data_IF_482060515385
#
_entry.id   IF_482060515385
#
_cell.length_a   1.000
_cell.length_b   1.000
_cell.length_c   1.000
_cell.angle_alpha   90.00
_cell.angle_beta   90.00
_cell.angle_gamma   90.00
#
_symmetry.space_group_name_H-M   'P 1'
#
loop_
_entity.id
_entity.type
_entity.pdbx_description
1 polymer ?
#
# COMPACT_ATOMS: atom_id res chain seq x y z
N UNK A 1 36.10 -2.36 28.99
CA UNK A 1 35.24 -3.10 27.39
C UNK A 1 33.48 -2.88 27.96
N UNK A 2 33.47 -2.18 28.71
CA UNK A 2 31.85 -2.06 29.99
C UNK A 2 30.86 -1.09 29.89
N UNK A 3 31.09 -0.32 28.94
CA UNK A 3 29.49 1.20 28.97
C UNK A 3 29.02 0.96 27.37
N UNK A 4 30.37 1.43 26.71
CA UNK A 4 29.87 1.66 25.08
C UNK A 4 28.94 0.41 24.57
N UNK A 5 29.00 -1.01 25.13
CA UNK A 5 28.55 -2.14 24.53
C UNK A 5 27.30 -2.03 24.92
N UNK A 6 27.12 -1.46 25.75
CA UNK A 6 25.55 -1.37 26.15
C UNK A 6 24.28 -0.27 25.24
N UNK A 7 25.54 0.74 24.51
CA UNK A 7 24.93 1.69 23.79
C UNK A 7 24.66 0.99 22.56
N UNK A 8 25.28 0.24 21.98
CA UNK A 8 25.97 -0.48 20.46
C UNK A 8 24.56 -1.38 20.15
N UNK A 9 24.20 -2.50 21.45
CA UNK A 9 24.20 -3.58 21.25
C UNK A 9 22.03 -3.36 20.97
N UNK A 10 21.59 -2.34 21.63
CA UNK A 10 20.00 -2.28 21.00
C UNK A 10 20.22 -1.21 19.61
N UNK A 11 20.82 -1.09 18.98
CA UNK A 11 20.84 -0.83 17.29
C UNK A 11 21.29 -1.99 16.93
N UNK A 12 22.83 -3.04 17.40
CA UNK A 12 23.05 -4.22 16.32
C UNK A 12 21.19 -4.71 16.31
N UNK A 13 20.67 -5.13 17.58
CA UNK A 13 19.41 -6.37 17.61
C UNK A 13 18.22 -5.40 16.55
N UNK A 14 18.07 -4.12 16.53
CA UNK A 14 17.37 -3.25 15.76
C UNK A 14 17.72 -3.43 14.05
N UNK A 15 18.75 -3.64 14.16
CA UNK A 15 19.72 -3.87 12.79
C UNK A 15 19.18 -5.05 12.18
N UNK A 16 19.14 -6.05 12.95
CA UNK A 16 18.59 -7.90 13.31
C UNK A 16 17.20 -7.57 12.56
N UNK A 17 16.35 -7.23 13.63
CA UNK A 17 14.68 -7.29 13.11
C UNK A 17 14.63 -6.66 11.83
N UNK A 18 15.03 -5.34 11.57
CA UNK A 18 14.61 -4.82 10.06
C UNK A 18 15.37 -5.60 9.32
N UNK A 19 16.50 -6.09 8.87
CA UNK A 19 16.57 -7.39 8.21
C UNK A 19 15.95 -8.34 8.01
N UNK A 20 15.39 -9.35 9.31
CA UNK A 20 14.51 -10.18 9.04
C UNK A 20 12.85 -9.38 8.38
N UNK A 21 12.29 -8.24 8.97
CA UNK A 21 11.68 -7.95 8.88
C UNK A 21 11.59 -7.38 7.34
N UNK A 22 12.50 -7.25 7.00
CA UNK A 22 12.43 -6.44 5.01
C UNK A 22 12.82 -8.09 4.12
N UNK A 23 13.23 -9.31 4.78
CA UNK A 23 13.55 -10.91 3.95
C UNK A 23 12.37 -11.75 4.15
N UNK A 24 11.04 -10.91 5.17
CA UNK A 24 9.68 -11.45 5.04
C UNK A 24 8.80 -10.66 4.00
N UNK A 25 9.05 -9.74 4.42
CA UNK A 25 8.59 -8.80 2.90
C UNK A 25 8.84 -9.12 1.46
N UNK A 26 10.15 -9.64 1.55
CA UNK A 26 10.38 -10.35 0.29
C UNK A 26 10.13 -12.00 0.31
N UNK A 27 9.31 -12.05 1.23
CA UNK A 27 8.73 -13.90 0.56
C UNK A 27 10.00 -14.49 1.16
N UNK A 28 10.77 -14.70 1.52
CA UNK A 28 12.32 -16.18 1.61
C UNK A 28 11.42 -16.78 2.53
N UNK A 29 10.91 -18.01 2.01
CA UNK A 29 10.40 -19.27 2.71
C UNK A 29 11.15 -19.58 4.48
N UNK A 30 12.42 -19.49 4.41
CA UNK A 30 13.14 -19.94 5.40
C UNK A 30 12.61 -19.41 6.79
N UNK A 31 12.21 -18.33 6.62
CA UNK A 31 12.57 -17.45 7.79
C UNK A 31 11.36 -16.82 8.61
N UNK A 32 9.80 -16.68 7.90
CA UNK A 32 8.86 -16.49 8.71
C UNK A 32 8.76 -16.85 9.82
N UNK A 33 8.74 -17.98 9.79
CA UNK A 33 8.22 -18.19 11.78
C UNK A 33 9.50 -17.70 12.88
N UNK A 34 10.49 -17.65 12.25
CA UNK A 34 11.80 -17.14 13.04
C UNK A 34 11.91 -16.02 13.06
N UNK A 35 11.11 -14.74 11.54
CA UNK A 35 11.22 -13.17 11.85
C UNK A 35 10.25 -12.94 12.50
N UNK A 36 9.39 -13.48 12.71
CA UNK A 36 8.10 -12.50 13.69
C UNK A 36 8.60 -12.25 15.19
N UNK A 37 8.94 -13.73 15.09
CA UNK A 37 9.05 -14.03 16.66
C UNK A 37 10.36 -13.17 17.49
N UNK A 38 11.45 -12.80 16.61
CA UNK A 38 12.48 -12.18 16.62
C UNK A 38 11.70 -10.16 17.24
N UNK A 39 10.83 -10.17 16.46
CA UNK A 39 10.30 -8.75 17.00
C UNK A 39 9.68 -8.54 18.18
N UNK A 40 9.19 -9.54 19.01
CA UNK A 40 9.01 -9.97 20.20
C UNK A 40 10.28 -9.66 20.81
N UNK A 41 11.50 -10.47 20.60
CA UNK A 41 12.76 -10.17 21.23
C UNK A 41 13.40 -8.95 21.59
N UNK A 42 12.93 -8.04 20.18
CA UNK A 42 13.47 -6.42 20.20
C UNK A 42 12.85 -5.92 21.25
N UNK A 43 11.31 -6.42 21.39
CA UNK A 43 11.03 -5.37 22.40
C UNK A 43 11.25 -5.92 23.75
N UNK A 44 11.48 -6.76 24.41
CA UNK A 44 12.42 -7.37 25.37
C UNK A 44 13.44 -6.52 25.42
N UNK A 45 14.18 -5.66 24.95
CA UNK A 45 15.29 -4.51 24.69
C UNK A 45 14.93 -2.95 25.09
N UNK A 46 13.44 -2.81 24.54
CA UNK A 46 13.01 -1.05 24.86
C UNK A 46 13.27 -1.07 26.28
N UNK A 47 13.31 -1.70 27.07
CA UNK A 47 14.07 -1.50 28.99
C UNK A 47 15.79 -1.29 28.39
N UNK A 48 16.05 -0.72 27.41
CA UNK A 48 17.64 -0.90 27.62
C UNK A 48 17.89 0.79 27.47
N UNK A 49 17.20 1.63 26.34
CA UNK A 49 17.14 3.25 25.86
C UNK A 49 15.98 4.26 25.47
N UNK A 50 14.97 3.92 26.83
CA UNK A 50 13.71 4.68 26.58
C UNK A 50 14.14 6.29 25.82
N UNK A 51 15.33 6.97 25.37
CA UNK A 51 15.48 7.83 25.00
C UNK A 51 15.67 7.94 23.33
N UNK A 52 16.00 6.96 22.69
CA UNK A 52 15.97 7.15 21.18
C UNK A 52 14.40 7.00 20.53
N UNK A 53 13.94 8.01 19.95
CA UNK A 53 13.24 7.81 19.20
C UNK A 53 13.16 6.76 18.30
N UNK A 54 13.63 6.55 17.46
CA UNK A 54 13.97 5.84 16.38
C UNK A 54 13.78 4.28 16.38
N UNK A 55 14.87 3.89 17.54
CA UNK A 55 14.65 2.19 17.85
C UNK A 55 12.24 2.13 18.38
N UNK A 56 12.04 3.20 19.15
CA UNK A 56 10.44 3.48 19.81
C UNK A 56 9.89 3.07 18.44
N UNK A 57 9.73 4.14 17.33
CA UNK A 57 9.35 3.64 16.13
C UNK A 57 9.90 2.79 15.59
N UNK A 58 10.72 2.04 15.43
CA UNK A 58 10.61 0.92 14.59
C UNK A 58 10.24 -0.18 15.36
N UNK A 59 10.49 -0.47 16.36
CA UNK A 59 9.47 -1.22 17.70
C UNK A 59 8.18 -0.83 17.37
N UNK A 60 7.60 -0.11 17.23
CA UNK A 60 5.83 0.90 16.77
C UNK A 60 5.83 -0.13 15.30
N UNK A 61 6.77 0.09 14.27
CA UNK A 61 6.51 -0.26 13.29
C UNK A 61 6.32 -1.88 13.23
N UNK A 62 7.43 -2.66 13.60
CA UNK A 62 7.15 -4.20 13.57
C UNK A 62 5.93 -4.68 14.10
N UNK A 63 6.03 -4.19 15.28
CA UNK A 63 4.31 -4.77 16.11
C UNK A 63 2.67 -4.55 14.95
N UNK A 64 3.01 -3.11 14.35
CA UNK A 64 1.89 -3.29 13.56
C UNK A 64 1.94 -4.18 12.08
N UNK A 65 3.61 -4.20 11.54
CA UNK A 65 3.56 -4.79 10.43
C UNK A 65 2.81 -6.52 11.22
N UNK A 66 2.97 -7.01 12.41
CA UNK A 66 2.54 -8.09 12.83
C UNK A 66 1.05 -7.92 13.29
N UNK A 67 0.35 -6.97 13.34
CA UNK A 67 -1.10 -7.17 13.51
C UNK A 67 -1.35 -6.81 14.77
N UNK A 68 -0.51 -6.72 15.77
CA UNK A 68 -0.42 -6.16 17.11
C UNK A 68 -0.54 -4.57 17.20
N UNK A 69 -1.75 -3.98 16.81
CA UNK A 69 -1.81 -2.51 16.47
C UNK A 69 -2.36 -1.96 17.95
N UNK A 70 -2.69 -2.58 19.13
CA UNK A 70 -2.80 -2.26 20.33
C UNK A 70 -1.23 -2.14 21.12
N UNK A 71 -0.65 -2.82 20.90
CA UNK A 71 0.80 -2.93 21.27
C UNK A 71 1.74 -2.08 20.75
N UNK A 72 1.44 -1.90 19.64
CA UNK A 72 1.99 -0.41 18.68
C UNK A 72 1.82 0.44 19.04
N UNK A 73 1.11 1.07 20.12
CA UNK A 73 0.87 2.35 20.42
C UNK A 73 1.45 2.97 21.53
N UNK A 74 2.05 2.12 22.38
CA UNK A 74 2.86 2.27 23.64
C UNK A 74 4.64 2.93 22.79
N UNK A 75 4.79 1.92 22.34
CA UNK A 75 6.41 2.31 21.74
C UNK A 75 6.21 3.68 20.66
N UNK A 76 4.57 3.85 20.17
CA UNK A 76 5.50 5.19 19.14
C UNK A 76 4.79 6.39 20.13
N UNK A 77 4.05 6.02 21.35
CA UNK A 77 3.62 7.36 22.04
C UNK A 77 4.86 7.79 22.68
N UNK A 78 5.87 7.13 22.87
CA UNK A 78 7.31 6.75 23.11
C UNK A 78 8.39 7.64 22.40
N UNK A 79 8.12 7.31 20.92
CA UNK A 79 8.84 8.28 19.81
C UNK A 79 8.09 9.44 19.63
N UNK A 80 6.77 9.80 19.77
CA UNK A 80 5.87 11.05 19.67
C UNK A 80 6.43 11.70 21.02
N UNK A 81 6.58 11.31 22.22
CA UNK A 81 6.81 12.09 23.48
C UNK A 81 8.06 12.76 23.06
N UNK A 82 9.21 12.20 22.37
CA UNK A 82 10.74 12.64 21.98
C UNK A 82 11.10 13.70 21.02
N UNK A 83 10.11 13.02 20.22
CA UNK A 83 9.90 13.95 18.95
C UNK A 83 7.98 14.04 18.03
N UNK A 84 7.58 14.92 18.81
CA UNK A 84 5.91 15.05 18.27
C UNK A 84 6.05 15.21 16.87
N UNK A 85 6.74 15.92 16.38
CA UNK A 85 6.50 16.87 14.91
C UNK A 85 7.43 15.39 13.69
N UNK A 86 7.93 14.12 13.97
CA UNK A 86 8.27 13.38 13.16
C UNK A 86 7.27 12.72 12.23
N UNK A 87 7.51 12.95 11.37
CA UNK A 87 6.81 12.21 10.02
C UNK A 87 6.67 10.96 9.96
N UNK A 88 7.70 10.10 9.87
CA UNK A 88 6.94 8.54 10.12
C UNK A 88 6.19 8.37 10.80
N UNK A 89 6.53 9.09 12.32
CA UNK A 89 5.55 8.87 13.85
C UNK A 89 4.21 9.19 13.67
N UNK A 90 3.83 10.38 13.16
CA UNK A 90 2.79 10.64 12.86
C UNK A 90 1.37 10.05 11.46
N UNK A 91 2.67 9.87 10.42
CA UNK A 91 1.99 8.83 9.27
C UNK A 91 1.94 7.10 10.17
N UNK A 92 2.37 6.64 11.22
CA UNK A 92 2.22 5.04 11.75
C UNK A 92 1.60 5.74 12.51
N UNK A 93 1.28 6.63 12.95
CA UNK A 93 -0.01 6.96 14.22
C UNK A 93 -1.56 7.11 13.18
N UNK A 94 -1.65 7.73 12.13
CA UNK A 94 -2.29 7.92 11.35
C UNK A 94 -2.87 6.58 10.84
N UNK A 95 -2.02 5.44 10.17
CA UNK A 95 -2.62 4.18 9.56
C UNK A 95 -2.40 3.37 10.67
N UNK A 96 -2.16 3.30 12.50
CA UNK A 96 -2.94 2.77 13.23
C UNK A 96 -4.16 3.23 13.50
N UNK A 97 -4.32 4.50 13.65
CA UNK A 97 -5.51 4.78 13.67
C UNK A 97 -6.65 4.28 12.75
N UNK A 98 -6.20 4.31 11.85
CA UNK A 98 -7.24 3.86 10.30
C UNK A 98 -6.99 2.31 10.68
N UNK A 99 -6.21 1.90 11.22
CA UNK A 99 -6.76 0.12 11.49
C UNK A 99 -7.73 0.08 12.97
N UNK A 100 -7.90 0.79 13.84
CA UNK A 100 -9.01 0.35 14.78
C UNK A 100 -10.24 1.12 14.51
N UNK A 101 -9.97 1.68 13.27
CA UNK A 101 -11.30 2.53 12.33
C UNK A 101 -11.55 3.60 12.90
N UNK A 102 -10.76 4.38 13.27
CA UNK A 102 -10.95 5.47 14.02
C UNK A 102 -10.95 6.68 12.91
N UNK A 103 -11.04 6.65 11.56
CA UNK A 103 -11.28 7.42 10.16
C UNK A 103 -11.06 8.66 10.84
N UNK A 104 -11.57 9.85 10.91
CA UNK A 104 -11.65 10.86 11.54
C UNK A 104 -10.25 11.23 12.02
N UNK A 105 -10.05 10.95 13.76
CA UNK A 105 -8.68 11.29 14.22
C UNK A 105 -7.33 10.70 13.73
N UNK A 106 -7.56 9.14 12.60
CA UNK A 106 -6.49 9.25 11.47
C UNK A 106 -6.09 10.56 10.15
N UNK A 107 -7.62 11.15 9.82
CA UNK A 107 -7.19 11.82 8.76
C UNK A 107 -6.82 13.34 9.83
N UNK A 108 -6.97 13.85 10.85
CA UNK A 108 -6.66 15.15 11.52
C UNK A 108 -5.38 14.66 11.75
N UNK A 109 -4.94 13.61 12.17
CA UNK A 109 -3.07 13.32 12.31
C UNK A 109 -2.35 13.30 11.28
N UNK A 110 -3.47 13.37 10.01
CA UNK A 110 -2.29 13.18 8.52
C UNK A 110 -2.64 14.77 8.24
N UNK A 111 -3.65 15.58 8.51
CA UNK A 111 -3.64 16.98 7.98
C UNK A 111 -2.65 17.82 8.91
N UNK A 112 -2.18 17.25 10.16
CA UNK A 112 -1.12 17.55 11.01
C UNK A 112 0.13 17.38 10.28
N UNK A 113 0.31 16.04 9.23
CA UNK A 113 1.90 15.71 9.08
C UNK A 113 1.77 16.40 7.52
N UNK A 114 0.90 16.50 7.20
CA UNK A 114 0.92 17.39 5.91
C UNK A 114 0.87 18.76 5.87
N UNK A 115 0.86 19.58 7.03
CA UNK A 115 0.35 20.61 7.19
C UNK A 115 2.04 21.23 7.40
N UNK A 116 3.00 20.20 7.74
CA UNK A 116 4.54 19.94 7.83
C UNK A 116 4.79 19.95 6.70
N UNK A 117 4.17 19.13 5.70
CA UNK A 117 5.23 18.65 4.35
C UNK A 117 4.21 18.08 3.33
N UNK A 118 3.71 19.15 3.07
CA UNK A 118 2.58 19.59 1.79
C UNK A 118 2.63 18.43 0.58
N UNK A 119 3.96 18.04 0.41
CA UNK A 119 4.53 17.97 -1.15
C UNK A 119 4.25 16.08 -0.88
N UNK A 120 4.24 15.49 0.50
CA UNK A 120 4.55 14.46 0.34
C UNK A 120 3.68 13.44 0.02
N UNK A 121 3.95 12.74 -0.96
CA UNK A 121 2.98 12.14 -1.97
C UNK A 121 2.72 10.43 -1.40
N UNK A 122 3.66 10.49 0.06
CA UNK A 122 2.86 9.34 0.38
C UNK A 122 2.17 9.30 1.74
N UNK A 123 2.06 10.73 2.08
CA UNK A 123 0.85 11.17 3.10
C UNK A 123 -0.80 11.68 2.18
N UNK A 124 -0.09 12.31 0.94
CA UNK A 124 -1.33 12.58 0.34
C UNK A 124 -1.74 11.09 -0.64
N UNK A 125 -1.14 10.09 -0.64
CA UNK A 125 -1.92 9.15 -1.31
C UNK A 125 -2.69 7.99 0.12
N UNK A 126 -1.80 8.26 1.35
CA UNK A 126 -3.15 7.89 2.40
C UNK A 126 -4.54 8.61 3.10
N UNK A 127 -4.03 10.17 2.44
CA UNK A 127 -5.13 11.32 2.78
C UNK A 127 -6.25 10.47 1.34
N UNK A 128 -5.84 10.05 0.59
CA UNK A 128 -6.69 10.02 -0.97
C UNK A 128 -7.71 8.22 -0.18
N UNK A 129 -6.48 7.22 0.49
CA UNK A 129 -7.26 6.35 0.67
C UNK A 129 -8.30 6.73 1.89
N UNK A 130 -8.04 7.44 3.18
CA UNK A 130 -9.18 8.22 4.02
C UNK A 130 -9.97 8.66 3.43
N UNK A 131 -10.06 9.26 2.49
CA UNK A 131 -11.22 10.14 2.06
C UNK A 131 -11.85 9.00 1.30
N UNK A 132 -11.53 8.48 0.49
CA UNK A 132 -12.22 7.39 0.05
C UNK A 132 -12.93 6.51 0.56
N UNK A 133 -12.99 5.64 1.85
CA UNK A 133 -13.86 5.10 2.92
C UNK A 133 -14.37 6.15 3.72
N UNK A 134 -14.39 7.07 3.97
CA UNK A 134 -14.73 8.41 4.56
C UNK A 134 -16.03 9.21 4.10
N UNK A 135 -15.68 9.49 2.99
CA UNK A 135 -16.27 10.86 1.85
C UNK A 135 -16.91 9.73 0.21
N UNK A 136 -16.27 8.66 0.16
CA UNK A 136 -16.44 8.20 -1.10
C UNK A 136 -15.41 8.65 -2.04
N UNK A 137 -15.56 8.08 -3.45
CA UNK A 137 -14.88 8.22 -4.77
C UNK A 137 -13.97 9.56 -5.22
N UNK A 138 -15.60 10.48 -5.02
CA UNK A 138 -15.51 11.75 -6.04
C UNK A 138 -14.37 12.74 -4.53
N UNK A 139 -14.34 12.55 -3.70
CA UNK A 139 -13.69 13.24 -2.74
C UNK A 139 -12.45 12.81 -3.05
N UNK A 140 -12.08 12.23 -2.79
CA UNK A 140 -10.31 11.27 -3.20
C UNK A 140 -10.01 11.86 -4.37
N UNK A 141 -10.92 11.85 -5.58
CA UNK A 141 -10.59 12.63 -6.98
C UNK A 141 -9.91 13.86 -6.61
N UNK A 142 -10.33 14.33 -6.34
CA UNK A 142 -9.63 15.72 -5.76
C UNK A 142 -8.62 16.04 -5.39
N UNK A 143 -8.02 15.22 -4.27
CA UNK A 143 -6.53 15.06 -3.78
C UNK A 143 -5.67 14.45 -4.73
N UNK A 144 -6.24 13.57 -5.26
CA UNK A 144 -5.74 13.38 -6.66
C UNK A 144 -5.60 14.07 -7.65
N UNK A 145 -6.33 14.94 -8.09
CA UNK A 145 -6.18 15.65 -8.95
C UNK A 145 -5.36 16.89 -8.49
N UNK A 146 -5.22 17.67 -7.35
CA UNK A 146 -4.09 18.21 -6.49
C UNK A 146 -2.62 18.00 -6.51
N UNK A 147 -2.20 16.30 -6.33
CA UNK A 147 -1.02 15.77 -6.81
C UNK A 147 -0.65 15.98 -8.26
N UNK A 148 -1.46 15.79 -9.02
CA UNK A 148 -1.56 15.65 -10.02
C UNK A 148 -1.01 17.28 -10.61
N UNK A 149 -1.61 18.20 -10.23
CA UNK A 149 -1.33 19.27 -10.76
C UNK A 149 0.02 19.71 -10.27
N UNK A 150 0.46 19.45 -8.55
CA UNK A 150 1.56 19.48 -8.10
C UNK A 150 2.44 18.92 -9.29
N UNK A 151 2.63 17.61 -9.43
CA UNK A 151 3.60 17.28 -9.91
C UNK A 151 3.91 17.85 -11.35
N UNK A 152 2.37 18.16 -11.95
CA UNK A 152 2.74 19.02 -13.78
C UNK A 152 4.08 20.19 -13.14
N UNK A 153 3.36 20.95 -12.11
CA UNK A 153 3.90 22.21 -11.50
C UNK A 153 5.46 22.05 -11.57
N UNK A 154 5.94 20.92 -10.65
CA UNK A 154 6.99 20.67 -10.36
C UNK A 154 7.93 20.29 -11.61
N UNK A 155 7.86 19.61 -12.75
CA UNK A 155 8.45 19.16 -13.67
C UNK A 155 8.53 20.36 -15.07
N UNK A 156 7.94 21.05 -14.66
CA UNK A 156 8.15 22.34 -16.10
C UNK A 156 7.52 21.39 -17.83
N UNK A 157 6.94 20.98 -17.67
CA UNK A 157 6.22 20.95 -19.11
C UNK A 157 5.72 21.91 -19.48
N UNK A 158 6.71 23.04 -20.27
CA UNK A 158 6.23 23.97 -20.46
C UNK A 158 3.98 23.74 -21.21
N UNK A 159 3.51 24.71 -21.03
CA UNK A 159 2.50 25.85 -21.06
C UNK A 159 1.93 26.96 -20.24
N UNK A 160 1.89 27.69 -19.92
CA UNK A 160 1.13 29.01 -19.16
C UNK A 160 -0.38 28.42 -19.13
N UNK A 161 -1.02 28.50 -17.89
CA UNK A 161 -2.04 28.95 -17.69
C UNK A 161 -3.25 28.77 -16.50
N UNK A 162 -3.42 30.01 -15.71
CA UNK A 162 -4.56 29.69 -14.23
C UNK A 162 -6.12 29.24 -14.07
N UNK A 163 -6.03 28.94 -12.74
CA UNK A 163 -6.96 27.54 -12.00
C UNK A 163 -8.51 27.29 -12.45
N UNK A 164 -9.31 28.13 -13.35
CA UNK A 164 -10.60 28.12 -13.40
C UNK A 164 -11.22 27.25 -14.21
N UNK A 165 -10.98 26.35 -14.45
CA UNK A 165 -12.00 25.10 -15.62
C UNK A 165 -10.83 23.76 -15.85
N UNK A 166 -10.66 22.51 -14.59
CA UNK A 166 -9.95 21.49 -14.77
C UNK A 166 -10.54 20.93 -15.14
N UNK A 167 -11.83 20.61 -15.70
CA UNK A 167 -12.85 19.09 -16.65
C UNK A 167 -11.86 18.81 -17.60
N UNK A 168 -12.54 20.13 -18.23
CA UNK A 168 -12.17 19.82 -20.11
C UNK A 168 -10.63 20.48 -20.16
N UNK A 169 -10.15 20.62 -19.40
CA UNK A 169 -8.38 21.08 -19.66
C UNK A 169 -7.57 19.95 -19.36
N UNK A 170 -8.23 19.30 -18.57
CA UNK A 170 -7.18 17.94 -18.53
C UNK A 170 -7.30 16.95 -19.88
N UNK A 171 -8.73 16.94 -20.45
CA UNK A 171 -8.61 16.24 -22.41
C UNK A 171 -7.78 17.18 -23.48
N UNK A 172 -7.10 18.78 -22.56
CA UNK A 172 -6.57 19.49 -24.04
C UNK A 172 -4.81 19.61 -23.57
N UNK A 173 -4.24 19.11 -22.15
CA UNK A 173 -2.81 19.35 -21.91
C UNK A 173 -2.23 17.70 -21.87
N UNK A 174 -3.34 16.41 -21.70
CA UNK A 174 -3.88 15.07 -22.04
C UNK A 174 -3.52 14.80 -23.26
N UNK A 175 -3.80 15.42 -24.08
CA UNK A 175 -3.39 15.28 -25.74
C UNK A 175 -1.65 15.79 -26.04
N UNK A 176 -1.44 16.41 -25.43
CA UNK A 176 0.06 16.74 -25.89
C UNK A 176 1.23 15.81 -25.04
N UNK A 177 0.74 15.04 -23.80
CA UNK A 177 1.42 14.60 -23.11
C UNK A 177 1.71 13.20 -23.88
N UNK A 178 0.77 12.99 -24.94
CA UNK A 178 0.82 11.57 -25.42
C UNK A 178 1.93 11.45 -26.52
N UNK A 179 2.79 12.68 -26.96
CA UNK A 179 3.57 13.02 -28.14
C UNK A 179 5.12 13.00 -27.12
N UNK A 180 5.32 13.48 -26.50
CA UNK A 180 6.35 13.48 -25.17
C UNK A 180 6.76 12.01 -24.70
N UNK A 181 6.12 11.32 -25.08
CA UNK A 181 6.89 9.79 -24.08
C UNK A 181 8.01 8.98 -24.95
N UNK A 182 8.59 9.86 -25.60
CA UNK A 182 9.83 9.70 -26.49
C UNK A 182 11.24 10.12 -26.23
N UNK A 183 10.98 11.26 -25.50
CA UNK A 183 11.87 12.44 -24.54
C UNK A 183 12.37 12.31 -23.65
N UNK A 184 13.36 11.36 -23.08
CA UNK A 184 14.47 11.63 -22.29
C UNK A 184 13.56 12.27 -20.95
N UNK A 185 13.24 10.77 -20.07
CA UNK A 185 13.04 10.95 -18.75
C UNK A 185 14.23 11.51 -17.79
N UNK A 186 14.16 12.71 -17.26
CA UNK A 186 15.33 13.27 -16.49
C UNK A 186 14.80 13.90 -15.22
N UNK A 187 15.49 12.75 -14.04
CA UNK A 187 14.85 13.01 -12.75
C UNK A 187 15.30 11.60 -12.47
N UNK A 188 15.11 12.03 -10.49
CA UNK A 188 15.15 10.42 -9.80
C UNK A 188 13.81 9.26 -10.00
N UNK A 189 14.28 7.76 -10.32
CA UNK A 189 13.34 6.56 -10.71
C UNK A 189 12.17 6.85 -9.87
N UNK A 190 12.45 7.43 -8.33
CA UNK A 190 11.39 7.32 -7.62
C UNK A 190 10.24 8.40 -7.76
N UNK A 191 10.71 9.37 -8.42
CA UNK A 191 9.25 10.55 -8.64
C UNK A 191 8.57 9.88 -9.76
N UNK A 192 8.90 9.09 -10.84
CA UNK A 192 8.02 8.36 -11.59
C UNK A 192 7.15 7.16 -11.51
N UNK A 193 7.61 6.14 -9.89
CA UNK A 193 7.26 5.12 -9.88
C UNK A 193 5.98 5.77 -8.57
N UNK A 194 6.44 7.01 -7.99
CA UNK A 194 5.55 7.48 -7.41
C UNK A 194 4.06 8.51 -8.50
N UNK A 195 4.45 9.06 -9.12
CA UNK A 195 3.22 9.35 -10.46
C UNK A 195 2.72 7.95 -10.78
N UNK A 196 3.21 6.65 -11.02
CA UNK A 196 2.43 5.52 -11.51
C UNK A 196 1.70 5.31 -10.95
N UNK A 197 2.01 5.21 -9.46
CA UNK A 197 1.27 5.19 -8.06
C UNK A 197 -0.41 5.97 -8.33
N UNK A 198 0.05 7.47 -8.63
CA UNK A 198 -0.94 8.44 -8.59
C UNK A 198 -2.17 8.47 -9.78
N UNK A 199 -1.68 7.87 -10.85
CA UNK A 199 -2.59 7.71 -11.75
C UNK A 199 -2.96 5.94 -11.71
N UNK A 200 -2.32 5.36 -11.25
CA UNK A 200 -3.14 4.07 -10.46
C UNK A 200 -4.18 4.02 -9.82
N UNK A 201 -4.00 5.13 -8.74
CA UNK A 201 -5.08 5.62 -7.69
C UNK A 201 -6.35 6.37 -8.58
N UNK A 202 -5.66 7.32 -9.26
CA UNK A 202 -7.13 8.11 -9.85
C UNK A 202 -8.00 6.82 -10.81
N UNK A 203 -6.91 6.15 -11.01
CA UNK A 203 -7.69 4.87 -12.14
C UNK A 203 -8.83 4.33 -11.63
N UNK A 204 -8.28 3.55 -10.21
CA UNK A 204 -9.08 2.76 -9.02
C UNK A 204 -10.15 3.40 -8.81
N UNK A 205 -10.02 4.94 -8.71
CA UNK A 205 -11.37 5.58 -8.20
C UNK A 205 -12.49 6.00 -8.91
N UNK A 206 -11.79 6.54 -10.68
CA UNK A 206 -12.65 6.36 -11.63
C UNK A 206 -13.50 4.90 -11.56
N UNK A 207 -12.67 3.49 -11.24
CA UNK A 207 -13.75 2.51 -11.55
C UNK A 207 -14.09 2.77 -10.65
N UNK A 208 -14.46 3.25 -9.27
CA UNK A 208 -15.05 2.66 -8.20
C UNK A 208 -16.62 3.75 -8.55
N UNK A 209 -16.28 4.80 -9.25
CA UNK A 209 -17.03 5.76 -9.85
C UNK A 209 -18.27 5.37 -10.92
N UNK A 210 -17.86 4.34 -11.65
CA UNK A 210 -18.20 3.68 -12.82
C UNK A 210 -18.00 4.26 -13.66
N UNK A 211 -16.65 5.66 -13.71
CA UNK A 211 -16.20 6.15 -14.85
C UNK A 211 -15.15 5.69 -15.97
N UNK A 212 -15.37 4.66 -16.23
CA UNK A 212 -14.74 3.42 -17.07
C UNK A 212 -13.62 4.61 -18.12
N UNK A 213 -13.95 5.41 -18.67
CA UNK A 213 -13.31 5.87 -19.76
C UNK A 213 -12.26 7.21 -19.16
N UNK A 214 -12.39 7.49 -18.03
CA UNK A 214 -11.32 8.04 -17.30
C UNK A 214 -10.17 7.04 -16.57
N UNK A 215 -11.28 6.38 -16.46
CA UNK A 215 -10.17 4.96 -15.35
C UNK A 215 -9.39 4.39 -16.85
N UNK A 216 -9.44 4.24 -18.28
CA UNK A 216 -8.98 3.95 -19.08
C UNK A 216 -7.58 4.61 -18.98
N UNK A 217 -7.49 5.89 -19.22
CA UNK A 217 -7.33 6.87 -19.52
C UNK A 217 -5.92 7.18 -18.42
N UNK A 218 -6.07 6.79 -17.37
CA UNK A 218 -5.19 6.78 -16.08
C UNK A 218 -4.56 5.74 -16.19
N UNK A 219 -5.31 4.85 -16.53
CA UNK A 219 -4.57 3.36 -17.05
C UNK A 219 -3.61 3.02 -17.69
N UNK A 220 -3.88 4.27 -18.92
CA UNK A 220 -3.00 3.95 -20.30
C UNK A 220 -1.94 4.70 -20.10
N UNK A 221 -1.79 6.24 -19.06
CA UNK A 221 -0.41 6.89 -18.55
C UNK A 221 -0.09 6.23 -17.84
N UNK A 222 -0.82 5.49 -16.22
CA UNK A 222 0.40 4.86 -16.04
C UNK A 222 1.28 4.01 -16.73
N UNK A 223 0.37 3.28 -17.53
CA UNK A 223 1.13 2.04 -18.40
C UNK A 223 1.98 2.93 -19.39
N UNK A 224 2.56 4.06 -19.50
CA UNK A 224 2.90 5.04 -20.65
C UNK A 224 4.37 5.04 -19.38
N UNK A 225 3.91 5.40 -18.07
CA UNK A 225 5.54 5.43 -17.62
C UNK A 225 6.21 4.14 -17.65
N UNK A 226 5.43 3.10 -17.58
CA UNK A 226 5.82 1.49 -17.04
C UNK A 226 5.02 0.34 -17.77
N UNK A 227 5.17 0.11 -18.82
CA UNK A 227 3.85 -0.72 -19.97
C UNK A 227 4.00 -1.95 -19.37
N UNK A 228 4.93 -2.51 -18.23
CA UNK A 228 5.27 -4.09 -17.66
C UNK A 228 5.09 -4.40 -16.48
N UNK A 229 4.63 -2.89 -15.87
CA UNK A 229 4.41 -2.91 -14.54
C UNK A 229 2.96 -3.76 -14.09
N UNK A 230 3.00 -5.21 -13.43
CA UNK A 230 1.98 -5.81 -12.73
C UNK A 230 1.27 -5.23 -12.00
N UNK A 231 1.32 -3.86 -11.61
CA UNK A 231 -0.02 -3.05 -10.96
C UNK A 231 -0.78 -2.46 -12.32
N UNK A 232 -0.14 -2.09 -13.01
CA UNK A 232 -1.02 -1.34 -14.60
C UNK A 232 -1.74 -2.79 -14.90
N UNK A 233 -1.12 -3.64 -15.33
CA UNK A 233 -1.83 -5.39 -15.94
C UNK A 233 -2.95 -5.34 -14.78
N UNK A 234 -2.65 -5.85 -13.57
CA UNK A 234 -3.86 -5.71 -12.37
C UNK A 234 -4.86 -4.80 -12.66
N UNK A 235 -4.28 -3.63 -13.04
CA UNK A 235 -6.04 -2.33 -13.26
C UNK A 235 -6.57 -2.38 -14.31
N UNK A 236 -5.83 -3.21 -15.63
CA UNK A 236 -6.15 -3.42 -17.01
C UNK A 236 -7.10 -4.48 -16.58
N UNK A 237 -6.89 -5.62 -15.96
CA UNK A 237 -7.96 -6.72 -15.91
C UNK A 237 -8.92 -6.51 -14.98
N UNK A 238 -8.87 -5.78 -14.18
CA UNK A 238 -10.20 -5.08 -13.06
C UNK A 238 -10.91 -4.17 -13.90
N UNK A 239 -10.57 -3.52 -15.10
CA UNK A 239 -11.39 -2.24 -15.61
C UNK A 239 -12.00 -3.49 -16.58
N UNK A 240 -11.40 -4.24 -17.36
CA UNK A 240 -12.29 -5.33 -18.49
C UNK A 240 -13.27 -6.23 -17.40
N UNK A 241 -12.94 -6.47 -16.23
CA UNK A 241 -14.02 -7.63 -15.44
C UNK A 241 -15.06 -6.18 -14.80
N UNK A 242 -15.12 -5.62 -15.19
CA UNK A 242 -15.84 -4.11 -14.50
C UNK A 242 -17.02 -4.03 -16.01
N UNK A 243 -16.47 -4.05 -17.17
CA UNK A 243 -16.94 -3.98 -18.43
C UNK A 243 -17.37 -5.57 -18.93
N UNK A 244 -16.94 -6.35 -18.24
CA UNK A 244 -17.98 -7.65 -18.70
C UNK A 244 -17.45 -8.05 -19.71
N UNK A 245 -15.62 -8.30 -19.62
CA UNK A 245 -14.87 -8.87 -20.91
C UNK A 245 -14.01 -9.93 -19.88
N UNK A 246 -14.52 -10.89 -19.35
CA UNK A 246 -14.08 -12.09 -18.88
C UNK A 246 -12.64 -12.69 -19.54
N UNK A 247 -12.28 -12.73 -20.74
CA UNK A 247 -11.36 -13.07 -21.37
C UNK A 247 -10.10 -12.26 -21.71
N UNK A 248 -10.57 -10.80 -21.64
CA UNK A 248 -9.78 -10.23 -21.77
C UNK A 248 -8.81 -9.56 -20.02
N UNK A 249 -9.78 -9.53 -19.33
CA UNK A 249 -9.41 -9.49 -18.05
C UNK A 249 -8.37 -10.69 -17.39
N UNK A 250 -8.18 -12.05 -17.78
CA UNK A 250 -8.19 -13.17 -17.67
C UNK A 250 -6.37 -13.03 -18.53
N UNK A 251 -6.51 -12.81 -19.92
CA UNK A 251 -5.26 -12.57 -20.50
C UNK A 251 -4.21 -11.39 -19.65
N UNK A 252 -4.76 -10.38 -19.25
CA UNK A 252 -3.96 -9.42 -17.97
C UNK A 252 -3.27 -9.64 -16.88
N UNK A 253 -4.41 -10.45 -16.56
CA UNK A 253 -3.66 -11.26 -15.12
C UNK A 253 -3.33 -12.05 -15.22
N UNK A 254 -2.89 -13.32 -16.19
CA UNK A 254 -2.10 -14.10 -16.48
C UNK A 254 -0.65 -13.31 -17.08
N UNK A 255 -0.56 -12.06 -17.87
CA UNK A 255 0.69 -11.87 -17.78
C UNK A 255 1.42 -10.85 -16.45
N UNK A 256 0.67 -10.02 -15.78
CA UNK A 256 0.45 -9.65 -14.34
C UNK A 256 1.68 -10.40 -13.40
N UNK A 257 0.98 -11.82 -13.80
CA UNK A 257 1.44 -12.89 -12.99
C UNK A 257 2.51 -13.90 -12.92
N UNK A 258 3.27 -13.46 -14.58
CA UNK A 258 4.23 -13.54 -15.46
C UNK A 258 5.27 -12.68 -14.78
N UNK A 259 5.11 -11.93 -14.30
CA UNK A 259 5.95 -10.65 -14.05
C UNK A 259 6.55 -10.55 -12.55
N UNK A 260 5.28 -10.67 -11.72
CA UNK A 260 5.28 -10.44 -10.35
C UNK A 260 4.55 -11.52 -9.78
N UNK A 261 4.72 -12.79 -8.85
CA UNK A 261 3.68 -14.09 -9.04
C UNK A 261 3.08 -13.27 -7.51
N UNK A 262 3.09 -12.24 -6.91
CA UNK A 262 2.06 -11.72 -5.75
C UNK A 262 1.03 -11.20 -5.85
N UNK A 263 0.64 -10.93 -7.47
CA UNK A 263 -0.87 -10.72 -7.67
C UNK A 263 -1.98 -11.75 -7.16
N UNK A 264 -1.95 -12.61 -6.21
CA UNK A 264 -2.29 -13.78 -5.82
C UNK A 264 -4.13 -13.98 -5.59
N UNK A 265 -3.95 -12.11 -4.95
CA UNK A 265 -5.21 -11.87 -4.67
C UNK A 265 -6.48 -11.70 -5.83
N UNK A 266 -6.50 -11.07 -6.83
CA UNK A 266 -6.89 -10.61 -7.80
C UNK A 266 -6.93 -12.40 -9.05
N UNK A 267 -5.94 -12.59 -8.70
CA UNK A 267 -5.68 -13.90 -9.39
C UNK A 267 -7.24 -15.14 -8.98
N UNK A 268 -6.99 -14.94 -7.78
CA UNK A 268 -8.11 -16.30 -6.94
C UNK A 268 -9.20 -15.81 -6.96
N UNK A 269 -9.79 -14.72 -6.93
CA UNK A 269 -11.16 -14.60 -7.23
C UNK A 269 -11.30 -14.77 -8.85
N UNK A 270 -10.54 -14.45 -9.48
CA UNK A 270 -10.95 -14.49 -11.04
C UNK A 270 -10.93 -16.23 -11.56
N UNK A 271 -10.06 -16.85 -10.65
CA UNK A 271 -10.04 -18.23 -10.69
C UNK A 271 -11.22 -19.08 -10.00
N UNK A 272 -11.59 -19.08 -9.31
CA UNK A 272 -13.44 -19.40 -8.86
C UNK A 272 -14.08 -18.46 -9.56
N UNK A 273 -14.11 -17.52 -10.07
CA UNK A 273 -15.06 -17.15 -10.95
C UNK A 273 -14.70 -17.82 -12.52
N UNK A 274 -14.04 -18.10 -12.86
CA UNK A 274 -14.03 -19.01 -13.73
C UNK A 274 -13.64 -20.28 -14.00
N UNK A 275 -14.26 -21.16 -12.54
CA UNK A 275 -14.62 -22.56 -12.65
C UNK A 275 -13.17 -23.45 -11.99
N UNK A 276 -12.16 -22.38 -12.28
CA UNK A 276 -11.20 -22.83 -12.04
C UNK A 276 -10.22 -23.18 -10.28
N UNK A 277 -12.05 -23.61 -9.52
CA UNK A 277 -11.82 -23.77 -8.23
C UNK A 277 -10.21 -24.53 -7.42
N UNK A 278 -9.64 -25.68 -8.00
CA UNK A 278 -8.39 -26.51 -7.71
C UNK A 278 -6.99 -25.23 -7.44
N UNK A 279 -7.21 -24.39 -8.72
CA UNK A 279 -5.66 -23.77 -9.37
C UNK A 279 -6.10 -22.31 -8.45
N UNK A 280 -7.15 -21.47 -8.41
CA UNK A 280 -7.42 -20.94 -7.17
C UNK A 280 -7.14 -21.02 -5.58
N UNK A 281 -7.13 -22.49 -5.17
CA UNK A 281 -7.37 -23.13 -4.38
C UNK A 281 -5.40 -22.92 -4.13
N UNK A 282 -4.93 -23.80 -4.86
CA UNK A 282 -3.21 -23.62 -4.54
C UNK A 282 -2.46 -22.17 -4.38
N UNK A 283 -3.02 -21.81 -5.61
CA UNK A 283 -2.21 -20.50 -5.43
C UNK A 283 -2.70 -19.37 -4.50
N UNK A 284 -3.54 -19.53 -4.02
CA UNK A 284 -4.11 -19.09 -2.84
C UNK A 284 -3.88 -19.67 -0.96
N UNK A 285 -3.09 -20.18 -1.47
CA UNK A 285 -2.48 -21.02 -0.37
C UNK A 285 -1.04 -21.00 -0.11
N UNK A 286 -0.60 -20.94 -1.46
CA UNK A 286 1.02 -20.33 -1.88
C UNK A 286 0.74 -18.51 -1.17
N UNK A 287 -0.13 -18.19 -1.51
CA UNK A 287 -0.62 -16.48 -1.09
C UNK A 287 -0.37 -16.14 0.55
N UNK A 288 -1.29 -17.26 1.09
CA UNK A 288 -1.18 -17.00 2.67
C UNK A 288 -0.21 -17.76 3.47
N UNK A 289 0.58 -18.47 2.27
CA UNK A 289 1.74 -18.39 3.05
C UNK A 289 2.80 -17.61 3.06
N UNK A 290 2.98 -16.73 1.88
CA UNK A 290 3.77 -15.49 1.64
C UNK A 290 3.08 -14.25 2.50
N UNK A 291 1.83 -13.95 2.57
CA UNK A 291 0.90 -13.12 3.11
C UNK A 291 0.03 -13.52 4.30
N UNK A 292 0.30 -13.80 5.49
CA UNK A 292 -0.16 -14.04 6.26
C UNK A 292 -1.55 -13.76 7.06
N UNK A 293 -1.30 -12.41 6.83
CA UNK A 293 -1.86 -10.65 7.13
C UNK A 293 -3.10 -10.24 6.54
N UNK A 294 -2.86 -10.83 4.96
CA UNK A 294 -3.86 -10.22 4.01
C UNK A 294 -5.04 -10.94 3.97
N UNK A 295 -6.24 -10.46 5.01
CA UNK A 295 -7.49 -10.74 4.45
C UNK A 295 -8.34 -11.13 3.46
N UNK A 296 -7.83 -10.17 2.05
CA UNK A 296 -8.43 -10.52 0.95
C UNK A 296 -7.70 -11.72 0.50
N UNK A 297 -6.88 -12.62 0.83
CA UNK A 297 -6.22 -13.79 0.48
C UNK A 297 -6.99 -14.50 0.98
N UNK A 298 -7.09 -14.91 2.43
CA UNK A 298 -8.17 -15.52 3.29
C UNK A 298 -9.62 -15.43 2.66
N UNK A 299 -10.05 -14.22 2.33
CA UNK A 299 -11.31 -14.67 1.44
C UNK A 299 -11.27 -15.10 0.42
N UNK A 300 -10.24 -15.06 -0.27
CA UNK A 300 -10.46 -15.78 -1.83
C UNK A 300 -10.31 -17.35 -1.70
N UNK A 301 -9.48 -17.37 -0.79
CA UNK A 301 -9.12 -19.11 -0.22
C UNK A 301 -10.74 -19.54 0.28
N UNK A 302 -11.24 -18.72 1.62
CA UNK A 302 -12.46 -19.21 1.31
C UNK A 302 -13.05 -19.74 0.06
N UNK A 303 -13.35 -18.72 -0.37
CA UNK A 303 -14.44 -18.31 -1.52
C UNK A 303 -14.21 -20.05 -2.28
N UNK A 304 -12.50 -20.10 -2.73
CA UNK A 304 -12.13 -21.45 -3.49
C UNK A 304 -12.53 -22.48 -2.66
N UNK A 305 -12.35 -22.75 -1.49
CA UNK A 305 -12.69 -23.94 -0.77
C UNK A 305 -14.32 -24.27 -0.56
N UNK A 306 -15.18 -23.28 -0.50
CA UNK A 306 -16.03 -22.88 -0.51
C UNK A 306 -16.95 -23.99 -1.66
N UNK A 307 -16.23 -23.16 -3.17
CA UNK A 307 -16.58 -23.81 -4.29
C UNK A 307 -16.25 -25.47 -4.36
N UNK A 308 -15.86 -25.45 -3.69
CA UNK A 308 -15.06 -27.32 -4.18
C UNK A 308 -15.52 -28.14 -2.72
N UNK A 309 -16.68 -27.07 -1.64
CA UNK A 309 -17.09 -28.04 -0.56
C UNK A 309 -16.44 -28.42 0.52
N UNK A 310 -15.28 -27.70 1.01
CA UNK A 310 -14.42 -28.02 1.82
C UNK A 310 -14.97 -27.59 3.35
N UNK A 311 -15.08 -28.29 4.24
CA UNK A 311 -15.30 -28.45 4.96
C UNK A 311 -13.92 -26.78 6.29
N UNK A 312 -13.30 -26.27 5.64
CA UNK A 312 -12.30 -25.92 5.99
C UNK A 312 -12.57 -24.22 5.85
N UNK A 313 -13.08 -24.05 4.60
CA UNK A 313 -13.84 -22.32 4.04
C UNK A 313 -14.14 -21.96 5.21
N UNK A 314 -14.99 -21.57 6.35
CA UNK A 314 -15.60 -21.16 7.39
C UNK A 314 -14.02 -20.43 8.08
N UNK A 315 -13.72 -21.25 8.47
CA UNK A 315 -11.96 -21.10 9.44
C UNK A 315 -11.63 -19.98 8.38
N UNK A 316 -11.30 -19.93 6.68
CA UNK A 316 -10.52 -19.14 6.06
C UNK A 316 -11.37 -17.51 6.18
N UNK A 317 -12.70 -17.97 6.39
CA UNK A 317 -13.25 -16.72 6.14
C UNK A 317 -13.47 -15.76 7.82
N UNK A 318 -13.23 -16.77 8.73
CA UNK A 318 -13.00 -15.97 10.29
C UNK A 318 -11.63 -15.60 10.31
N UNK A 319 -10.88 -15.93 10.11
CA UNK A 319 -9.28 -15.37 9.83
C UNK A 319 -9.35 -14.17 9.07
N UNK A 320 -9.95 -14.35 7.76
CA UNK A 320 -10.14 -12.74 6.81
C UNK A 320 -11.13 -12.14 7.88
N UNK A 321 -12.24 -11.62 8.69
CA UNK A 321 -12.95 -11.10 9.24
C UNK A 321 -11.83 -10.40 10.84
N UNK A 322 -10.95 -11.08 10.92
CA UNK A 322 -9.97 -10.78 12.01
C UNK A 322 -8.74 -10.20 11.54
N UNK A 323 -8.30 -10.73 10.46
CA UNK A 323 -7.42 -9.59 9.95
C UNK A 323 -7.97 -8.21 8.94
N UNK A 324 -9.42 -8.23 8.95
CA UNK A 324 -9.88 -7.21 8.11
C UNK A 324 -9.75 -5.88 9.55
N UNK A 325 -10.90 -6.58 10.68
CA UNK A 325 -10.92 -5.52 11.66
C UNK A 325 -9.54 -5.09 12.33
N UNK A 326 -8.37 -5.06 12.23
CA UNK A 326 -7.38 -4.96 12.13
C UNK A 326 -6.58 -4.34 11.12
N UNK A 327 -7.13 -4.14 9.75
CA UNK A 327 -6.42 -4.32 8.64
C UNK A 327 -6.26 -1.84 9.00
N UNK A 328 -5.28 -1.74 8.32
CA UNK A 328 -5.09 -0.12 8.37
C UNK A 328 -5.47 0.07 6.42
N UNK A 329 -5.75 1.55 6.53
CA UNK A 329 -6.13 2.25 5.19
C UNK A 329 -5.06 1.78 3.74
N UNK A 330 -3.69 1.40 4.47
CA UNK A 330 -2.87 1.16 3.66
C UNK A 330 -1.75 0.81 4.38
N UNK A 331 -0.97 -0.26 3.70
CA UNK A 331 0.39 -0.90 4.45
C UNK A 331 0.95 -0.48 5.10
N UNK A 332 1.33 -1.07 6.48
CA UNK A 332 2.46 -0.30 7.33
C UNK A 332 3.61 -0.49 6.72
N UNK A 333 3.99 -1.27 5.77
CA UNK A 333 5.25 -1.29 5.09
C UNK A 333 5.78 -0.49 4.40
N UNK A 334 4.98 0.89 4.07
CA UNK A 334 4.62 2.16 3.18
C UNK A 334 5.55 2.64 3.99
N UNK A 335 5.83 2.67 5.51
CA UNK A 335 6.94 3.83 6.03
C UNK A 335 8.08 2.83 6.29
N UNK A 336 9.50 3.64 5.78
CA UNK A 336 10.41 3.03 5.27
C UNK A 336 11.44 2.66 6.31
N UNK A 337 11.78 1.14 6.95
CA UNK A 337 12.46 0.56 7.69
C UNK A 337 13.97 0.66 7.77
N UNK A 338 14.29 2.25 8.16
CA UNK A 338 15.50 2.48 8.45
C UNK A 338 16.44 2.71 9.57
N UNK A 339 17.46 2.85 9.77
CA UNK A 339 18.29 2.66 10.75
C UNK A 339 19.25 3.90 10.93
#
# INVERSE_FOLDING_TARGET
>A
MGEEAGEFLPRAYLALGLCFSRQASEGKKLLTKKSHTTGIETAHFFLVDPKDAKISLNLALQLAIVRQVSAAMEPLQAALSLHGDDLHSLHLLTLLLSAQKHHCHALETLNLALSQHPDNLNLLLTKVKLEEAMFGPAAALQTCEEMLQCWLSHHDVSSHSSPSVAVSRLDAALSEVSDMSSTRRHGPPHIWITLERVWLQAGELFMADCRFKEAQYCIAEAASLFPNSHSVLLQRGRLAELRGQPDDAKGHYDEALAIHPTGERVLGRLLVNTGRAHLAEKVLRDAVQFHSTSHEAWSGLGEALQALGSSQAPDCFLTALELEASCPIRPFTIIPREL
#
